data_IF_943768558640
#
_entry.id   IF_943768558640
#
_cell.length_a   1.000
_cell.length_b   1.000
_cell.length_c   1.000
_cell.angle_alpha   90.00
_cell.angle_beta   90.00
_cell.angle_gamma   90.00
#
_symmetry.space_group_name_H-M   'P 1'
#
loop_
_entity.id
_entity.type
_entity.pdbx_description
1 polymer ?
#
# COMPACT_ATOMS: atom_id res chain seq x y z
N UNK A 1 -11.01 55.28 -17.36
CA UNK A 1 -9.80 55.21 -16.26
C UNK A 1 -9.38 54.01 -15.48
N UNK A 2 -8.44 54.58 -14.95
CA UNK A 2 -7.71 53.27 -14.14
C UNK A 2 -7.96 53.88 -12.49
N UNK A 3 -7.81 53.11 -11.42
CA UNK A 3 -6.67 53.03 -10.52
C UNK A 3 -6.10 51.73 -10.48
N UNK A 4 -4.26 51.48 -10.88
CA UNK A 4 -3.52 50.41 -10.35
C UNK A 4 -3.23 51.35 -8.76
N UNK A 5 -3.16 50.30 -8.01
CA UNK A 5 -1.91 50.58 -6.18
C UNK A 5 -2.86 49.18 -5.85
N UNK A 6 -1.94 48.47 -5.32
CA UNK A 6 -1.81 47.64 -3.98
C UNK A 6 -1.39 46.80 -3.61
N UNK A 7 0.15 46.30 -4.56
CA UNK A 7 0.79 44.84 -4.01
C UNK A 7 2.06 45.68 -3.82
N UNK A 8 2.26 46.05 -2.94
CA UNK A 8 3.88 45.27 -1.96
C UNK A 8 3.70 45.91 -0.32
N UNK A 9 3.66 44.98 0.49
CA UNK A 9 4.33 44.74 1.57
C UNK A 9 4.25 43.30 1.98
N UNK A 10 4.34 42.07 1.82
CA UNK A 10 4.34 40.68 2.36
C UNK A 10 5.82 40.44 2.34
N UNK A 11 7.07 40.57 1.75
CA UNK A 11 8.78 39.88 1.98
C UNK A 11 9.40 40.93 2.70
N UNK A 12 9.26 41.21 3.86
CA UNK A 12 10.11 41.41 5.14
C UNK A 12 9.76 40.45 6.64
N UNK A 13 9.42 40.26 6.75
CA UNK A 13 9.12 38.93 7.86
C UNK A 13 9.44 37.78 7.91
N UNK A 14 10.91 37.00 7.10
CA UNK A 14 11.19 35.53 7.40
C UNK A 14 12.82 35.74 7.36
N UNK A 15 13.39 36.75 7.32
CA UNK A 15 14.98 37.13 7.49
C UNK A 15 15.95 37.50 8.54
N UNK A 16 14.47 37.01 10.39
CA UNK A 16 15.29 37.56 11.16
C UNK A 16 15.30 36.81 12.63
N UNK A 17 15.07 35.66 11.79
CA UNK A 17 14.65 34.43 12.42
C UNK A 17 15.84 33.20 12.82
N UNK A 18 16.83 33.08 11.93
CA UNK A 18 18.16 32.59 12.14
C UNK A 18 19.41 32.33 11.96
N UNK A 19 19.17 33.26 13.21
CA UNK A 19 20.87 33.75 13.85
C UNK A 19 21.22 33.63 15.29
N UNK A 20 20.54 32.63 15.81
CA UNK A 20 21.01 32.78 17.80
C UNK A 20 20.94 31.54 18.20
N UNK A 21 21.86 30.69 17.28
CA UNK A 21 21.71 28.88 18.98
C UNK A 21 22.98 28.57 17.79
N UNK A 22 24.13 29.85 17.92
CA UNK A 22 25.86 28.79 18.46
C UNK A 22 26.33 29.92 18.74
N UNK A 23 27.09 30.02 20.26
CA UNK A 23 28.03 30.05 20.54
C UNK A 23 27.82 29.26 21.85
N UNK A 24 28.05 28.25 22.63
CA UNK A 24 28.03 27.80 23.91
C UNK A 24 29.23 26.82 23.49
N UNK A 25 29.85 25.93 22.51
CA UNK A 25 30.89 25.15 22.54
C UNK A 25 32.38 25.67 22.12
N UNK A 26 32.71 26.99 22.23
CA UNK A 26 33.79 26.96 21.98
C UNK A 26 34.89 27.95 23.57
N UNK A 27 34.12 27.69 24.54
CA UNK A 27 34.34 28.70 25.57
C UNK A 27 35.43 27.81 26.18
N UNK A 28 35.83 26.56 26.46
CA UNK A 28 36.38 26.04 27.61
C UNK A 28 37.63 25.08 26.66
N UNK A 29 38.43 25.91 25.90
CA UNK A 29 39.86 25.03 25.67
C UNK A 29 40.68 26.30 25.60
N UNK A 30 40.73 27.44 26.58
CA UNK A 30 42.20 28.18 26.67
C UNK A 30 41.71 28.84 28.09
N UNK A 31 42.65 27.83 28.82
CA UNK A 31 42.88 27.84 30.35
C UNK A 31 43.92 27.11 31.00
N UNK A 32 45.16 27.36 31.00
CA UNK A 32 46.62 27.55 31.36
C UNK A 32 46.49 27.41 32.77
N UNK A 33 46.93 26.27 33.41
CA UNK A 33 47.82 26.50 34.31
C UNK A 33 47.78 25.91 35.83
N UNK A 34 48.31 24.84 36.12
CA UNK A 34 48.85 24.32 37.35
C UNK A 34 47.57 24.29 38.67
N UNK A 35 47.95 23.35 39.02
CA UNK A 35 48.44 22.58 40.48
C UNK A 35 47.02 22.46 41.23
N UNK A 36 46.64 21.00 41.41
CA UNK A 36 45.60 20.40 42.33
C UNK A 36 45.18 19.30 42.25
N UNK A 37 45.72 18.01 43.41
CA UNK A 37 45.06 16.72 43.17
C UNK A 37 43.83 17.31 43.96
N UNK A 38 43.05 16.46 43.26
CA UNK A 38 41.40 16.63 43.69
C UNK A 38 40.58 15.62 42.76
N UNK A 39 40.21 14.55 43.16
CA UNK A 39 39.54 13.29 42.70
C UNK A 39 38.29 13.68 42.49
N UNK A 40 37.69 14.10 41.37
CA UNK A 40 36.28 14.83 40.58
C UNK A 40 36.01 13.66 39.70
N UNK A 41 35.24 12.48 40.28
CA UNK A 41 34.35 11.75 39.84
C UNK A 41 34.04 12.13 38.49
N UNK A 42 34.42 11.83 37.39
CA UNK A 42 33.57 12.39 36.41
C UNK A 42 32.35 11.67 36.19
N UNK A 43 31.39 12.86 36.46
CA UNK A 43 29.83 11.89 35.57
C UNK A 43 29.67 12.18 34.71
N UNK A 44 29.89 10.46 34.50
CA UNK A 44 29.20 10.11 33.18
C UNK A 44 27.69 10.49 33.11
N UNK A 45 27.83 11.18 32.31
CA UNK A 45 26.31 11.96 31.74
C UNK A 45 25.76 10.53 30.94
N UNK A 46 25.02 9.53 31.73
CA UNK A 46 23.80 9.01 30.93
C UNK A 46 22.84 9.55 29.87
N UNK A 47 23.04 8.87 28.98
CA UNK A 47 22.34 9.31 27.57
C UNK A 47 20.88 9.37 28.53
N UNK A 48 20.36 10.33 27.87
CA UNK A 48 19.23 10.96 27.66
C UNK A 48 18.15 9.62 27.28
N UNK A 49 17.09 8.99 27.80
CA UNK A 49 16.78 7.41 26.96
C UNK A 49 15.69 8.49 25.95
N UNK A 50 16.10 8.32 24.79
CA UNK A 50 15.31 8.54 23.42
C UNK A 50 13.92 8.43 23.20
N UNK A 51 13.18 8.87 23.01
CA UNK A 51 11.82 8.09 22.92
C UNK A 51 11.95 7.29 21.31
N UNK A 52 11.96 5.56 21.19
CA UNK A 52 11.79 5.18 20.60
C UNK A 52 10.65 5.46 19.15
N UNK A 53 11.48 5.17 17.96
CA UNK A 53 10.59 5.68 17.07
C UNK A 53 9.24 4.94 17.00
N UNK A 54 8.30 5.42 16.55
CA UNK A 54 6.70 4.45 16.17
C UNK A 54 6.62 3.61 15.08
N UNK A 55 6.23 2.71 15.66
CA UNK A 55 6.22 1.11 14.96
C UNK A 55 5.77 1.09 13.50
N UNK A 56 6.41 0.48 12.43
CA UNK A 56 6.13 0.80 11.07
C UNK A 56 6.20 -0.80 10.27
N UNK A 57 5.71 -1.02 9.51
CA UNK A 57 6.44 -2.45 8.89
C UNK A 57 7.64 -2.35 7.86
N UNK A 58 8.58 -3.44 8.74
CA UNK A 58 10.11 -3.54 8.01
C UNK A 58 10.01 -4.95 7.60
N UNK A 59 10.96 -5.27 6.45
CA UNK A 59 11.05 -6.86 6.00
C UNK A 59 11.88 -7.43 6.56
N UNK A 60 11.39 -8.70 6.90
CA UNK A 60 11.66 -9.46 7.72
C UNK A 60 11.10 -11.25 7.36
N UNK A 61 11.34 -12.22 8.36
CA UNK A 61 11.16 -13.46 8.09
C UNK A 61 9.22 -13.49 8.29
N UNK A 62 8.82 -13.97 7.37
CA UNK A 62 7.26 -14.27 7.90
C UNK A 62 7.14 -16.12 7.62
N UNK A 63 6.76 -16.54 8.47
CA UNK A 63 6.13 -18.18 8.48
C UNK A 63 4.80 -18.04 8.40
N UNK A 64 3.77 -18.62 7.85
CA UNK A 64 2.46 -19.37 7.98
C UNK A 64 2.98 -20.80 7.72
N UNK A 65 1.61 -21.38 8.55
CA UNK A 65 1.38 -23.15 7.84
C UNK A 65 0.45 -22.55 7.19
N UNK A 66 1.06 -22.67 5.93
CA UNK A 66 -0.08 -22.52 4.52
C UNK A 66 -0.57 -23.60 3.71
N UNK A 67 -1.84 -24.10 3.87
CA UNK A 67 -2.47 -25.03 3.13
C UNK A 67 -3.24 -24.71 1.70
N UNK A 68 -2.35 -24.55 1.12
CA UNK A 68 -2.74 -23.77 -0.18
C UNK A 68 -1.60 -24.34 -1.75
N UNK A 69 -2.11 -23.66 -2.71
CA UNK A 69 -0.91 -24.18 -4.17
C UNK A 69 -0.07 -22.86 -4.36
N UNK A 70 -0.76 -21.49 -3.84
CA UNK A 70 -0.11 -20.12 -3.74
C UNK A 70 0.32 -19.47 -2.83
N UNK A 71 1.15 -19.13 -2.45
CA UNK A 71 1.32 -18.06 -1.25
C UNK A 71 2.51 -17.16 -1.29
N UNK A 72 2.36 -15.73 -1.24
CA UNK A 72 3.17 -15.00 -2.07
C UNK A 72 3.03 -13.85 -1.13
N UNK A 73 4.04 -12.72 -0.63
CA UNK A 73 4.00 -11.39 -0.63
C UNK A 73 5.24 -10.64 -0.99
N UNK A 74 4.61 -9.57 -0.87
CA UNK A 74 5.75 -8.31 -1.07
C UNK A 74 5.55 -7.12 -0.48
N UNK A 75 6.47 -6.35 0.47
CA UNK A 75 6.59 -4.76 0.89
C UNK A 75 7.72 -4.20 0.38
N UNK A 76 7.17 -3.14 -0.12
CA UNK A 76 7.76 -2.12 -0.44
C UNK A 76 7.82 -0.92 0.64
N UNK A 77 9.09 -0.47 0.49
CA UNK A 77 9.38 0.54 1.62
C UNK A 77 9.27 2.03 0.56
N UNK A 78 8.27 2.53 1.02
CA UNK A 78 8.16 4.10 -0.07
C UNK A 78 9.61 5.05 0.05
N UNK A 79 9.53 5.27 0.97
CA UNK A 79 11.12 6.28 1.13
C UNK A 79 12.18 5.97 0.30
N UNK A 80 12.39 4.51 0.15
CA UNK A 80 13.74 4.26 -0.76
C UNK A 80 13.14 3.41 -1.99
N UNK A 81 12.04 3.06 -2.04
CA UNK A 81 11.84 2.39 -3.17
C UNK A 81 11.94 0.75 -3.32
N UNK A 82 12.21 0.21 -1.95
CA UNK A 82 13.08 -0.92 -1.76
C UNK A 82 11.97 -2.07 -1.66
N UNK A 83 11.72 -2.83 -2.49
CA UNK A 83 11.13 -4.00 -2.65
C UNK A 83 11.72 -5.53 -2.02
N UNK A 84 10.64 -5.61 -0.48
CA UNK A 84 11.27 -7.30 0.00
C UNK A 84 10.09 -8.23 -0.19
N UNK A 85 10.40 -9.55 0.03
CA UNK A 85 9.01 -10.47 0.12
C UNK A 85 9.68 -12.16 0.02
N UNK A 86 8.63 -12.77 -0.19
CA UNK A 86 8.82 -14.51 0.12
C UNK A 86 9.27 -14.50 -1.81
N UNK A 87 9.91 -15.56 -1.73
CA UNK A 87 11.14 -15.84 -2.51
C UNK A 87 10.64 -15.76 -4.17
N UNK A 88 9.62 -16.39 -3.65
CA UNK A 88 8.55 -16.25 -5.32
C UNK A 88 7.40 -14.90 -5.35
N UNK A 89 8.02 -13.87 -4.98
CA UNK A 89 7.26 -12.44 -4.75
C UNK A 89 7.43 -11.81 -6.41
N UNK A 90 7.70 -12.66 -7.25
CA UNK A 90 7.65 -12.53 -9.24
C UNK A 90 6.75 -13.35 -9.46
N UNK A 91 6.22 -14.60 -8.89
CA UNK A 91 5.11 -15.58 -9.20
C UNK A 91 3.65 -14.69 -9.27
N UNK A 92 3.06 -14.72 -10.30
CA UNK A 92 1.37 -14.20 -10.62
C UNK A 92 0.74 -14.74 -10.39
N UNK A 93 -0.38 -14.57 -9.73
CA UNK A 93 -2.12 -15.30 -9.26
C UNK A 93 -2.71 -14.14 -10.08
N UNK A 94 -4.38 -14.37 -10.42
CA UNK A 94 -5.37 -13.73 -10.65
C UNK A 94 -5.32 -12.58 -9.90
N UNK A 95 -5.79 -11.10 -10.17
CA UNK A 95 -5.92 -10.08 -9.31
C UNK A 95 -7.49 -9.92 -8.66
N UNK A 96 -8.42 -10.42 -9.15
CA UNK A 96 -9.62 -10.38 -8.72
C UNK A 96 -10.03 -9.00 -8.44
N UNK A 97 -10.89 -8.44 -7.46
CA UNK A 97 -11.24 -7.13 -7.51
C UNK A 97 -9.85 -6.04 -6.82
N UNK A 98 -8.47 -6.57 -6.56
CA UNK A 98 -7.73 -6.03 -5.91
C UNK A 98 -7.16 -5.14 -7.33
N UNK A 99 -7.81 -5.15 -8.19
CA UNK A 99 -7.39 -4.29 -10.09
C UNK A 99 -8.46 -3.43 -9.74
N UNK A 100 -9.15 -2.99 -9.32
CA UNK A 100 -10.60 -1.85 -9.39
C UNK A 100 -9.38 -0.66 -8.70
N UNK A 101 -9.02 -1.06 -7.85
CA UNK A 101 -8.30 0.68 -7.23
C UNK A 101 -7.64 1.56 -8.81
N UNK A 102 -6.23 -0.05 -9.60
CA UNK A 102 -6.14 0.63 -10.79
C UNK A 102 -7.36 1.41 -11.79
N UNK A 103 -8.44 0.27 -11.98
CA UNK A 103 -9.46 0.61 -12.86
C UNK A 103 -10.23 2.72 -12.47
N UNK A 104 -10.24 2.55 -11.27
CA UNK A 104 -11.04 3.72 -10.95
C UNK A 104 -10.04 4.63 -11.39
N UNK A 105 -8.74 4.64 -10.49
CA UNK A 105 -7.56 5.28 -11.06
C UNK A 105 -7.21 5.98 -12.01
N UNK A 106 -6.73 5.07 -13.05
CA UNK A 106 -6.28 4.84 -14.43
C UNK A 106 -8.07 5.69 -15.39
N UNK A 107 -9.33 5.84 -15.15
CA UNK A 107 -10.56 6.26 -15.52
C UNK A 107 -10.27 7.80 -14.96
N UNK A 108 -9.85 8.08 -13.92
CA UNK A 108 -10.27 9.64 -12.81
C UNK A 108 -8.79 10.24 -13.98
N UNK A 109 -7.68 9.64 -13.92
CA UNK A 109 -6.53 10.07 -14.80
C UNK A 109 -6.80 10.71 -15.98
N UNK A 110 -7.46 9.70 -17.03
CA UNK A 110 -7.67 9.84 -18.43
C UNK A 110 -8.77 11.51 -18.35
N UNK A 111 -9.48 11.76 -17.18
CA UNK A 111 -10.59 12.78 -17.29
C UNK A 111 -9.50 14.08 -17.27
N UNK A 112 -8.04 13.54 -16.57
CA UNK A 112 -7.20 15.32 -16.54
C UNK A 112 -8.11 16.21 -15.04
N UNK A 113 -8.46 17.24 -15.48
CA UNK A 113 -9.00 18.34 -14.55
C UNK A 113 -10.24 18.29 -14.33
N UNK A 114 -11.14 17.32 -15.91
CA UNK A 114 -12.71 17.56 -15.63
C UNK A 114 -13.40 16.56 -14.71
N UNK A 115 -14.29 16.78 -13.95
CA UNK A 115 -14.93 16.17 -13.36
C UNK A 115 -15.92 14.96 -13.80
N UNK A 116 -16.09 13.85 -13.51
CA UNK A 116 -16.66 12.76 -13.69
C UNK A 116 -17.89 13.34 -13.64
N UNK A 117 -19.02 12.70 -14.81
CA UNK A 117 -20.42 12.36 -14.04
C UNK A 117 -20.81 11.72 -12.70
N UNK A 118 -22.06 12.32 -11.65
CA UNK A 118 -22.13 12.33 -10.69
C UNK A 118 -22.61 10.39 -10.93
N UNK A 119 -23.12 9.74 -11.82
CA UNK A 119 -23.25 8.53 -11.68
C UNK A 119 -22.18 8.09 -12.17
N UNK A 120 -20.93 7.95 -12.49
CA UNK A 120 -19.44 7.37 -12.68
C UNK A 120 -18.79 7.38 -11.69
N UNK A 121 -18.64 9.01 -10.09
CA UNK A 121 -18.33 9.14 -9.31
C UNK A 121 -19.02 8.45 -8.42
N UNK A 122 -20.09 7.99 -8.43
CA UNK A 122 -21.05 7.39 -7.56
C UNK A 122 -20.47 5.46 -8.23
N UNK A 123 -20.03 5.29 -9.04
CA UNK A 123 -20.13 3.89 -9.32
C UNK A 123 -18.46 3.45 -9.07
N UNK A 124 -17.93 4.38 -9.32
CA UNK A 124 -16.64 4.47 -8.92
C UNK A 124 -16.01 4.10 -7.18
N UNK A 125 -16.67 4.88 -6.53
CA UNK A 125 -16.81 4.72 -5.05
C UNK A 125 -17.14 3.29 -4.60
N UNK A 126 -18.35 3.20 -4.97
CA UNK A 126 -18.82 1.61 -5.15
C UNK A 126 -17.73 0.60 -5.42
N UNK A 127 -17.23 1.04 -6.81
CA UNK A 127 -16.63 -0.24 -7.09
C UNK A 127 -15.15 -0.20 -6.05
N UNK A 128 -14.78 0.88 -5.22
CA UNK A 128 -13.81 0.77 -4.41
C UNK A 128 -14.08 0.23 -2.96
N UNK A 129 -15.30 0.76 -2.57
CA UNK A 129 -15.73 0.77 -0.88
C UNK A 129 -16.52 -0.94 -0.76
N UNK A 130 -17.26 -0.97 -2.01
CA UNK A 130 -17.91 -2.23 -2.07
C UNK A 130 -17.63 -3.46 -2.76
N UNK A 131 -16.44 -2.97 -3.15
CA UNK A 131 -15.64 -4.08 -4.16
C UNK A 131 -17.20 -4.08 -4.90
N UNK A 132 -18.20 -3.40 -5.44
CA UNK A 132 -19.50 -3.90 -6.66
C UNK A 132 -18.63 -3.85 -7.86
N UNK A 133 -18.62 -5.30 -8.71
CA UNK A 133 -18.50 -5.74 -9.73
C UNK A 133 -19.16 -4.88 -11.09
N UNK A 134 -20.84 -4.37 -10.23
CA UNK A 134 -21.54 -3.77 -11.89
C UNK A 134 -20.80 -2.61 -11.70
N UNK A 135 -20.53 -2.18 -10.96
CA UNK A 135 -20.07 -0.88 -11.26
C UNK A 135 -18.93 -0.54 -11.11
N UNK A 136 -17.69 -1.52 -11.04
CA UNK A 136 -16.27 -1.73 -11.94
C UNK A 136 -16.28 -1.31 -13.10
N UNK A 137 -17.46 -2.28 -13.85
CA UNK A 137 -17.53 -2.96 -14.74
C UNK A 137 -17.88 -1.23 -16.08
N UNK A 138 -19.04 -0.49 -15.34
CA UNK A 138 -19.42 0.09 -15.74
C UNK A 138 -17.65 1.17 -15.93
N UNK A 139 -17.34 1.58 -15.30
CA UNK A 139 -15.74 2.43 -15.10
C UNK A 139 -14.98 1.88 -15.95
N UNK A 140 -14.95 0.45 -16.01
CA UNK A 140 -13.75 0.19 -16.88
C UNK A 140 -14.21 0.13 -18.06
N UNK A 141 -15.31 -0.40 -18.51
CA UNK A 141 -16.00 0.48 -20.33
C UNK A 141 -15.93 1.99 -20.73
N UNK A 142 -15.93 2.92 -19.19
CA UNK A 142 -16.13 4.44 -19.30
C UNK A 142 -13.99 4.52 -19.54
N UNK A 143 -13.24 3.27 -19.14
CA UNK A 143 -11.83 4.39 -18.81
C UNK A 143 -11.01 2.93 -20.55
N UNK A 144 -12.33 2.76 -21.34
CA UNK A 144 -11.96 2.33 -22.57
C UNK A 144 -11.53 0.44 -22.53
N UNK A 145 -11.93 0.07 -21.43
CA UNK A 145 -11.65 -1.58 -21.28
C UNK A 145 -12.79 -2.12 -22.28
N UNK A 146 -12.25 -3.53 -22.29
CA UNK A 146 -13.17 -4.33 -23.25
C UNK A 146 -12.68 -5.96 -22.52
N UNK A 147 -14.38 -6.53 -22.36
CA UNK A 147 -13.74 -8.13 -22.44
C UNK A 147 -13.34 -8.86 -23.28
N UNK A 148 -13.02 -8.68 -24.99
CA UNK A 148 -13.21 -9.03 -25.84
C UNK A 148 -11.61 -9.08 -25.72
N UNK A 149 -11.12 -10.59 -26.23
CA UNK A 149 -9.43 -10.56 -26.29
C UNK A 149 -8.99 -10.10 -27.54
N UNK A 150 -7.77 -9.12 -26.81
CA UNK A 150 -6.84 -8.65 -28.05
C UNK A 150 -6.33 -9.22 -28.51
N UNK A 151 -6.10 -9.04 -30.20
CA UNK A 151 -4.93 -9.66 -31.22
C UNK A 151 -4.12 -9.91 -30.68
N UNK A 152 -3.38 -11.32 -31.30
CA UNK A 152 -1.85 -11.39 -30.07
C UNK A 152 -1.68 -11.73 -29.40
N UNK A 153 -2.95 -11.70 -28.24
CA UNK A 153 -2.50 -11.90 -26.78
C UNK A 153 -2.41 -11.23 -26.06
N UNK A 154 -2.06 -9.87 -26.12
CA UNK A 154 -2.05 -8.71 -25.60
C UNK A 154 -3.07 -8.39 -24.19
N UNK A 155 -2.88 -7.73 -23.23
CA UNK A 155 -3.47 -7.03 -22.34
C UNK A 155 -4.50 -6.23 -23.47
N UNK A 156 -5.36 -5.88 -22.82
CA UNK A 156 -6.49 -4.55 -23.06
C UNK A 156 -5.80 -3.57 -22.77
N UNK A 157 -6.74 -2.36 -22.96
CA UNK A 157 -5.80 -0.96 -23.45
C UNK A 157 -5.40 -0.31 -21.65
N UNK A 158 -6.47 -0.48 -20.70
CA UNK A 158 -6.32 0.00 -19.32
C UNK A 158 -5.46 -1.15 -18.92
N UNK A 159 -5.30 -2.36 -19.24
CA UNK A 159 -4.52 -3.13 -18.35
C UNK A 159 -2.95 -3.23 -18.74
N UNK A 160 -3.01 -2.60 -20.53
CA UNK A 160 -1.76 -2.21 -20.83
C UNK A 160 -0.92 -0.79 -20.32
N UNK A 161 -2.14 -0.08 -19.94
CA UNK A 161 -1.33 1.41 -18.75
C UNK A 161 -0.95 1.03 -17.51
N UNK A 162 -1.95 -0.14 -16.94
CA UNK A 162 -1.64 -0.40 -15.59
C UNK A 162 0.34 -0.78 -15.88
N UNK A 163 0.55 -1.37 -16.36
CA UNK A 163 1.79 -2.14 -17.32
C UNK A 163 2.69 -1.21 -16.89
N UNK A 164 2.76 -0.08 -17.84
CA UNK A 164 3.60 1.35 -18.88
C UNK A 164 3.67 2.40 -17.56
N UNK A 165 2.60 2.52 -17.08
CA UNK A 165 2.54 3.32 -15.93
C UNK A 165 3.09 3.14 -14.61
N UNK A 166 2.58 1.83 -13.88
CA UNK A 166 3.43 2.10 -13.04
C UNK A 166 4.64 1.26 -12.91
N UNK A 167 5.12 0.76 -13.83
CA UNK A 167 6.29 -0.18 -14.17
C UNK A 167 6.17 -1.72 -13.58
N UNK A 168 4.88 -1.99 -14.24
CA UNK A 168 4.75 -3.62 -13.68
C UNK A 168 5.64 -4.83 -14.82
N UNK A 169 6.44 -5.28 -14.15
CA UNK A 169 7.14 -6.18 -14.81
C UNK A 169 6.99 -7.54 -15.10
N UNK A 170 6.00 -8.28 -14.10
CA UNK A 170 5.49 -9.69 -14.19
C UNK A 170 3.98 -9.72 -14.40
N UNK A 171 3.54 -8.10 -14.54
CA UNK A 171 1.75 -8.55 -14.74
C UNK A 171 1.52 -8.76 -16.16
N UNK A 172 0.39 -9.72 -16.55
CA UNK A 172 0.50 -10.11 -18.00
C UNK A 172 -1.18 -10.13 -18.09
N UNK A 173 -1.89 -10.96 -19.51
CA UNK A 173 -3.42 -11.10 -19.53
C UNK A 173 -3.58 -12.23 -18.57
N UNK A 174 -4.76 -12.29 -18.31
CA UNK A 174 -5.36 -14.09 -18.08
C UNK A 174 -5.18 -14.76 -19.38
N UNK A 175 -5.02 -16.06 -18.72
CA UNK A 175 -4.90 -17.40 -19.23
C UNK A 175 -5.82 -17.99 -19.11
N UNK A 176 -6.78 -18.07 -18.25
CA UNK A 176 -7.85 -18.96 -17.70
C UNK A 176 -8.70 -18.81 -18.95
N UNK A 177 -9.18 -19.99 -20.02
CA UNK A 177 -9.89 -20.45 -21.18
C UNK A 177 -11.64 -19.65 -20.93
N UNK A 178 -11.74 -19.13 -21.90
CA UNK A 178 -13.02 -18.01 -21.49
C UNK A 178 -13.38 -16.55 -21.15
N UNK A 179 -12.52 -16.42 -19.82
CA UNK A 179 -12.25 -15.54 -19.42
C UNK A 179 -10.92 -14.18 -19.18
N UNK A 180 -10.18 -15.09 -20.37
CA UNK A 180 -8.46 -13.81 -20.91
C UNK A 180 -8.86 -12.14 -20.74
N UNK A 181 -9.81 -11.63 -21.42
CA UNK A 181 -10.00 -10.61 -21.67
C UNK A 181 -10.16 -9.91 -19.97
N UNK A 182 -11.16 -10.49 -19.31
CA UNK A 182 -11.38 -10.32 -17.72
C UNK A 182 -10.42 -9.58 -17.06
N UNK A 183 -11.08 -8.37 -16.70
CA UNK A 183 -9.75 -7.54 -16.64
C UNK A 183 -9.29 -8.61 -14.34
N UNK A 184 -10.73 -9.16 -14.00
CA UNK A 184 -10.22 -9.63 -13.06
C UNK A 184 -9.52 -11.06 -12.83
N UNK A 185 -9.08 -11.22 -14.15
CA UNK A 185 -8.08 -12.75 -14.56
C UNK A 185 -7.00 -12.01 -14.32
N UNK A 186 -6.58 -10.99 -14.99
CA UNK A 186 -5.44 -10.59 -14.94
C UNK A 186 -4.42 -10.82 -13.98
N UNK A 187 -3.14 -11.38 -14.48
CA UNK A 187 -2.20 -12.03 -13.53
C UNK A 187 -1.01 -11.41 -13.14
N UNK A 188 -0.89 -11.27 -12.10
CA UNK A 188 -0.54 -10.05 -11.24
C UNK A 188 0.78 -10.84 -9.99
N UNK A 189 1.66 -10.38 -9.90
CA UNK A 189 2.69 -10.88 -8.72
C UNK A 189 2.24 -10.11 -7.82
N UNK A 190 2.96 -10.02 -6.45
CA UNK A 190 2.99 -9.37 -5.19
C UNK A 190 3.82 -8.35 -5.42
N UNK A 191 5.30 -8.58 -5.90
CA UNK A 191 5.84 -6.98 -6.27
C UNK A 191 5.18 -6.18 -7.23
N UNK A 192 4.80 -6.62 -7.94
CA UNK A 192 3.89 -5.70 -8.70
C UNK A 192 2.66 -5.19 -8.34
N UNK A 193 1.81 -5.59 -7.49
CA UNK A 193 1.03 -5.57 -6.53
C UNK A 193 1.32 -4.22 -5.76
N UNK A 194 2.84 -4.23 -4.48
CA UNK A 194 2.84 -3.25 -4.20
C UNK A 194 3.31 -2.03 -4.96
N UNK A 195 4.42 -2.08 -6.33
CA UNK A 195 4.13 -1.08 -7.33
C UNK A 195 2.80 -0.54 -8.04
N UNK A 196 2.19 -0.91 -8.21
CA UNK A 196 0.83 -0.58 -8.53
C UNK A 196 0.43 0.46 -6.96
N UNK A 197 0.47 -0.19 -5.80
CA UNK A 197 0.13 0.66 -4.35
C UNK A 197 0.65 2.01 -4.68
N UNK A 198 1.90 1.90 -4.82
CA UNK A 198 3.34 2.91 -5.28
C UNK A 198 2.31 4.10 -6.07
N UNK A 199 2.05 3.24 -7.20
CA UNK A 199 1.53 4.52 -8.14
C UNK A 199 0.38 5.19 -8.28
N UNK A 200 -0.34 4.38 -7.39
CA UNK A 200 -1.71 4.55 -6.62
C UNK A 200 -1.42 6.18 -5.93
N UNK A 201 -0.46 5.90 -4.86
CA UNK A 201 0.04 6.34 -3.98
C UNK A 201 0.68 7.66 -4.18
N UNK A 202 1.45 7.77 -5.09
CA UNK A 202 2.45 8.69 -5.49
C UNK A 202 1.98 9.75 -6.28
N UNK A 203 0.76 9.07 -7.20
CA UNK A 203 -0.61 10.14 -7.79
C UNK A 203 -0.40 9.94 -9.66
N UNK A 204 0.90 9.14 -10.33
CA UNK A 204 0.62 8.56 -11.36
C UNK A 204 -0.33 7.91 -12.11
N UNK A 205 -1.22 6.97 -11.06
CA UNK A 205 -1.89 6.34 -11.60
C UNK A 205 -3.52 7.12 -11.26
N UNK A 206 -3.88 8.17 -10.98
CA UNK A 206 -5.19 8.75 -11.03
C UNK A 206 -4.61 10.19 -11.35
N UNK A 207 -3.55 10.92 -10.71
CA UNK A 207 -3.13 12.10 -11.32
C UNK A 207 -3.39 12.85 -10.07
N UNK A 208 -2.71 14.03 -9.91
CA UNK A 208 -2.93 14.79 -8.99
C UNK A 208 -4.12 15.30 -8.30
N UNK A 209 -4.82 15.56 -9.04
CA UNK A 209 -6.22 16.03 -8.68
C UNK A 209 -6.80 14.62 -7.88
N UNK A 210 -6.79 13.62 -8.55
CA UNK A 210 -7.57 12.63 -7.93
C UNK A 210 -7.04 11.24 -7.00
N UNK A 211 -5.69 11.57 -6.90
CA UNK A 211 -4.78 10.37 -6.09
C UNK A 211 -5.80 10.71 -4.60
N UNK A 212 -5.94 12.04 -4.24
CA UNK A 212 -6.18 11.93 -2.46
C UNK A 212 -7.66 11.40 -2.42
N UNK A 213 -8.63 11.30 -3.21
CA UNK A 213 -9.45 11.15 -3.42
C UNK A 213 -9.89 9.37 -3.89
N UNK A 214 -9.07 8.98 -4.25
CA UNK A 214 -8.79 7.44 -4.53
C UNK A 214 -8.13 6.80 -3.15
N UNK A 215 -7.11 7.28 -2.63
CA UNK A 215 -7.13 6.93 -1.39
C UNK A 215 -7.66 7.06 -0.57
N UNK A 216 -8.40 8.31 0.01
CA UNK A 216 -9.31 8.43 0.66
C UNK A 216 -10.84 7.56 0.50
N UNK A 217 -11.51 6.98 -0.76
CA UNK A 217 -12.06 5.49 -1.03
C UNK A 217 -11.79 4.57 -0.57
N UNK A 218 -10.32 4.32 -0.81
CA UNK A 218 -9.74 2.84 -0.14
C UNK A 218 -9.18 2.80 0.90
N UNK A 219 -9.13 3.95 1.66
CA UNK A 219 -9.47 4.19 3.63
C UNK A 219 -10.96 3.66 3.86
N UNK A 220 -11.95 3.85 3.55
CA UNK A 220 -13.14 3.86 3.45
C UNK A 220 -14.02 2.72 3.14
N UNK A 221 -13.12 1.76 2.68
CA UNK A 221 -13.42 0.07 2.55
C UNK A 221 -14.57 -0.24 3.10
N UNK A 222 -15.58 -1.15 3.67
CA UNK A 222 -16.60 -1.55 4.20
C UNK A 222 -16.13 -3.00 4.42
N UNK A 223 -17.48 -3.58 5.33
CA UNK A 223 -17.12 -5.33 5.31
C UNK A 223 -16.61 -5.95 5.83
N UNK A 224 -16.61 -6.44 6.60
CA UNK A 224 -15.75 -7.37 7.63
C UNK A 224 -16.16 -9.19 6.48
N UNK A 225 -14.95 -10.33 6.79
CA UNK A 225 -15.49 -11.52 6.40
C UNK A 225 -16.63 -11.94 6.76
N UNK A 226 -17.24 -11.78 7.84
CA UNK A 226 -18.84 -12.35 8.14
C UNK A 226 -19.86 -11.38 7.48
N UNK A 227 -19.71 -9.88 6.90
CA UNK A 227 -20.42 -9.36 6.39
C UNK A 227 -19.98 -9.74 4.77
N UNK A 228 -18.89 -10.21 4.26
CA UNK A 228 -18.89 -11.03 2.96
C UNK A 228 -19.64 -12.10 2.58
N UNK A 229 -19.56 -12.85 3.42
CA UNK A 229 -20.71 -14.13 3.49
C UNK A 229 -22.08 -14.42 3.62
N UNK A 230 -22.79 -13.08 4.02
CA UNK A 230 -23.90 -12.14 4.42
C UNK A 230 -23.90 -11.77 2.61
N UNK A 231 -22.90 -11.91 1.69
CA UNK A 231 -23.51 -10.72 0.87
C UNK A 231 -22.76 -9.53 0.52
N UNK A 232 -22.51 -9.12 1.85
CA UNK A 232 -22.65 -7.29 1.82
C UNK A 232 -21.10 -6.81 2.07
N UNK A 233 -20.84 -5.50 2.15
CA UNK A 233 -19.69 -4.87 1.96
C UNK A 233 -18.11 -5.34 1.07
N UNK A 234 -17.39 -4.28 1.14
CA UNK A 234 -16.53 -3.99 0.35
C UNK A 234 -14.71 -5.10 0.58
N UNK A 235 -14.78 -5.81 1.37
CA UNK A 235 -13.67 -6.64 1.90
C UNK A 235 -12.80 -5.72 2.71
N UNK A 236 -12.94 -5.00 3.99
CA UNK A 236 -12.32 -4.75 5.51
C UNK A 236 -12.19 -5.49 6.15
N UNK A 237 -10.82 -6.44 5.83
CA UNK A 237 -10.32 -7.16 6.37
C UNK A 237 -8.85 -7.66 6.21
N UNK A 238 -8.09 -8.50 6.57
CA UNK A 238 -7.01 -9.20 6.13
C UNK A 238 -5.25 -8.10 6.63
N UNK A 239 -4.81 -7.73 5.88
CA UNK A 239 -3.59 -7.19 6.59
C UNK A 239 -3.68 -5.83 7.49
N UNK A 240 -4.96 -5.24 7.01
CA UNK A 240 -5.55 -4.07 8.11
C UNK A 240 -5.86 -4.95 9.42
N UNK A 241 -6.40 -5.73 9.70
CA UNK A 241 -6.32 -6.53 11.02
C UNK A 241 -5.26 -7.29 11.66
N UNK A 242 -3.99 -7.12 10.86
CA UNK A 242 -2.96 -7.69 11.37
C UNK A 242 -2.10 -6.45 12.16
N UNK A 243 -2.68 -4.99 11.54
CA UNK A 243 -1.98 -3.48 11.73
C UNK A 243 -2.21 -3.52 13.34
N UNK A 244 -1.19 -2.68 14.68
CA UNK A 244 -1.54 -2.66 15.59
C UNK A 244 -2.18 -1.23 15.81
N UNK A 245 -2.67 -0.47 16.83
CA UNK A 245 -3.01 0.41 16.92
C UNK A 245 -2.50 1.57 17.00
N UNK A 246 -1.46 1.40 16.83
CA UNK A 246 -0.18 2.60 16.85
C UNK A 246 0.27 2.84 15.16
N UNK A 247 -0.09 1.72 14.45
CA UNK A 247 0.44 1.58 12.92
C UNK A 247 -0.67 2.47 12.39
N UNK A 248 -2.06 1.85 12.66
CA UNK A 248 -3.35 3.05 12.60
C UNK A 248 -3.22 4.25 12.70
N UNK A 249 -2.80 4.99 13.85
CA UNK A 249 -2.93 6.09 14.30
C UNK A 249 -1.79 7.04 14.01
N UNK A 250 -1.26 6.50 12.67
CA UNK A 250 -0.38 7.41 12.02
C UNK A 250 -0.65 8.07 10.84
N UNK A 251 -1.78 7.65 10.46
CA UNK A 251 -2.59 7.91 9.10
C UNK A 251 -3.97 6.94 8.53
N UNK A 252 -4.18 7.24 7.61
CA UNK A 252 -5.30 6.59 7.10
C UNK A 252 -4.51 4.65 6.34
N UNK A 253 -4.80 3.86 6.33
CA UNK A 253 -4.42 2.74 5.68
C UNK A 253 -5.73 2.45 4.57
N UNK A 254 -5.37 2.92 2.94
CA UNK A 254 -5.61 2.34 2.08
C UNK A 254 -5.63 1.41 1.67
N UNK A 255 -6.76 0.50 1.45
CA UNK A 255 -6.88 -0.87 1.01
C UNK A 255 -7.75 -1.25 -0.26
N UNK A 256 -7.46 -2.40 -0.88
CA UNK A 256 -8.16 -3.16 -1.76
C UNK A 256 -8.08 -4.32 -1.92
N UNK A 257 -9.17 -5.15 -1.50
CA UNK A 257 -8.75 -6.49 -1.34
C UNK A 257 -9.15 -7.23 -2.86
N UNK A 258 -9.06 -8.48 -3.00
CA UNK A 258 -9.71 -9.36 -4.03
C UNK A 258 -10.19 -10.56 -3.60
N UNK A 259 -11.37 -11.34 -4.48
CA UNK A 259 -11.28 -12.55 -3.31
C UNK A 259 -12.42 -13.33 -4.50
N UNK A 260 -12.35 -14.48 -4.87
CA UNK A 260 -13.17 -15.10 -5.82
C UNK A 260 -12.77 -16.71 -5.40
N UNK A 261 -14.10 -17.62 -4.87
CA UNK A 261 -14.23 -19.04 -5.13
C UNK A 261 -14.12 -19.19 -6.56
N UNK A 262 -12.89 -20.04 -6.96
CA UNK A 262 -13.25 -20.46 -8.82
C UNK A 262 -13.72 -21.97 -9.04
N UNK A 263 -14.10 -21.96 -9.65
CA UNK A 263 -14.46 -23.60 -9.87
C UNK A 263 -13.83 -24.30 -10.69
N UNK A 264 -13.29 -23.58 -11.51
CA UNK A 264 -12.31 -24.31 -12.82
C UNK A 264 -10.80 -25.22 -12.21
N UNK A 265 -10.60 -24.10 -11.05
CA UNK A 265 -9.10 -25.11 -10.29
C UNK A 265 -9.65 -25.54 -8.86
N UNK A 266 -10.76 -25.09 -8.36
CA UNK A 266 -11.31 -25.39 -7.05
C UNK A 266 -11.02 -24.62 -5.69
N UNK A 267 -10.28 -23.13 -6.21
CA UNK A 267 -9.40 -22.63 -5.04
C UNK A 267 -10.17 -21.34 -4.94
N UNK A 268 -9.62 -20.70 -3.87
CA UNK A 268 -10.37 -19.36 -3.31
C UNK A 268 -8.82 -18.72 -3.83
N UNK A 269 -9.14 -17.29 -4.68
CA UNK A 269 -7.79 -16.97 -5.06
C UNK A 269 -8.22 -15.18 -4.11
N UNK A 270 -7.57 -15.27 -3.31
CA UNK A 270 -7.24 -14.28 -2.24
C UNK A 270 -6.05 -13.55 -2.73
N UNK A 271 -6.35 -11.91 -2.58
CA UNK A 271 -5.35 -11.32 -2.67
C UNK A 271 -5.89 -9.83 -1.75
N UNK A 272 -4.93 -9.21 -1.06
CA UNK A 272 -4.65 -8.06 -0.03
C UNK A 272 -3.85 -7.49 -0.28
N UNK A 273 -4.07 -6.02 -0.14
CA UNK A 273 -3.01 -4.77 -0.88
C UNK A 273 -3.78 -3.79 0.29
N UNK A 274 -2.33 -3.23 0.77
CA UNK A 274 -2.71 -2.49 1.71
C UNK A 274 -1.47 -1.15 1.44
N UNK A 275 -2.09 0.26 1.42
CA UNK A 275 -0.44 1.34 1.11
C UNK A 275 -0.76 2.52 2.53
N UNK A 276 0.03 2.80 2.81
CA UNK A 276 -0.23 3.98 3.82
C UNK A 276 1.14 5.03 2.85
N UNK A 277 1.42 6.19 3.87
CA UNK A 277 1.99 6.90 3.74
C UNK A 277 3.79 6.69 2.94
N UNK A 278 3.75 5.41 4.17
CA UNK A 278 5.00 5.11 4.39
C UNK A 278 5.85 3.19 3.73
N UNK A 279 4.82 2.53 3.50
CA UNK A 279 5.04 1.10 2.91
C UNK A 279 3.62 1.33 2.02
N UNK A 280 3.55 -0.26 0.82
CA UNK A 280 2.73 -1.26 0.69
C UNK A 280 3.36 -2.22 0.65
N UNK A 281 2.02 -2.86 1.42
CA UNK A 281 2.19 -4.13 1.19
C UNK A 281 1.28 -5.54 0.39
N UNK A 282 1.64 -6.07 0.01
CA UNK A 282 0.25 -7.30 -0.75
C UNK A 282 0.74 -8.49 -0.11
N UNK A 283 -0.22 -9.06 -0.45
CA UNK A 283 -0.13 -10.53 0.03
C UNK A 283 -1.40 -11.48 -0.98
N UNK A 284 -0.74 -12.38 -1.81
CA UNK A 284 -1.58 -13.23 -3.08
C UNK A 284 -1.64 -14.76 -2.53
N UNK A 285 -2.98 -15.37 -2.53
CA UNK A 285 -2.86 -16.40 -2.17
C UNK A 285 -3.75 -16.96 -3.59
N UNK A 286 -3.87 -18.70 -2.90
CA UNK A 286 -4.64 -19.33 -3.27
C UNK A 286 -4.59 -21.05 -3.00
N UNK A 287 -5.67 -21.43 -2.26
CA UNK A 287 -5.97 -22.31 -1.42
C UNK A 287 -7.21 -23.03 -1.80
N UNK A 288 -7.54 -24.18 -1.51
CA UNK A 288 -8.68 -25.08 -1.80
C UNK A 288 -9.85 -24.26 -0.83
N UNK A 289 -11.09 -24.21 -1.72
CA UNK A 289 -11.98 -23.58 -1.21
C UNK A 289 -13.03 -23.88 -0.03
N UNK A 290 -12.83 -25.35 0.23
CA UNK A 290 -13.37 -25.53 1.26
C UNK A 290 -12.49 -25.20 3.09
N UNK A 291 -11.71 -24.37 2.61
CA UNK A 291 -11.12 -23.60 3.94
C UNK A 291 -11.61 -22.34 4.22
N UNK A 292 -12.59 -22.02 3.00
CA UNK A 292 -13.18 -20.57 3.33
C UNK A 292 -12.67 -19.07 3.32
N UNK A 293 -12.83 -18.01 3.47
CA UNK A 293 -12.59 -16.97 2.94
C UNK A 293 -11.82 -16.27 4.21
N UNK A 294 -12.50 -16.91 5.22
CA UNK A 294 -11.58 -16.38 6.64
C UNK A 294 -10.19 -17.18 6.79
N UNK A 295 -10.02 -17.85 6.35
CA UNK A 295 -8.56 -18.72 5.87
C UNK A 295 -7.63 -17.63 5.40
N UNK A 296 -7.99 -17.15 4.35
CA UNK A 296 -6.90 -16.17 3.48
C UNK A 296 -6.57 -14.68 4.10
N UNK A 297 -7.84 -14.27 4.70
CA UNK A 297 -8.17 -13.13 5.74
C UNK A 297 -6.80 -13.26 6.33
N UNK A 298 -6.85 -14.46 7.81
CA UNK A 298 -6.13 -14.10 8.69
C UNK A 298 -4.72 -14.42 8.44
N UNK A 299 -4.81 -15.43 6.77
CA UNK A 299 -3.06 -15.19 6.29
C UNK A 299 -2.72 -14.14 6.07
N UNK A 300 -3.52 -12.97 5.12
CA UNK A 300 -3.08 -11.42 5.47
C UNK A 300 -2.84 -10.91 6.00
N UNK A 301 -3.32 -11.00 7.61
CA UNK A 301 -3.49 -10.29 8.69
C UNK A 301 -1.70 -10.59 9.81
N UNK A 302 -1.94 -12.20 9.46
CA UNK A 302 -0.65 -12.89 9.64
C UNK A 302 0.64 -12.10 9.41
N UNK A 303 0.76 -12.18 8.04
CA UNK A 303 1.73 -11.82 7.40
C UNK A 303 1.91 -10.03 8.09
N UNK A 304 0.91 -9.44 7.86
CA UNK A 304 0.95 -7.72 8.45
C UNK A 304 1.81 -7.69 9.50
N UNK A 305 0.93 -8.68 11.01
CA UNK A 305 1.45 -8.68 12.40
C UNK A 305 3.07 -9.45 12.17
N UNK A 306 3.15 -10.02 11.69
CA UNK A 306 4.83 -10.38 11.09
C UNK A 306 5.80 -9.35 11.11
N UNK A 307 5.32 -8.56 10.12
CA UNK A 307 6.16 -7.76 9.14
C UNK A 307 6.38 -6.29 10.29
N UNK A 308 5.44 -6.10 11.20
CA UNK A 308 5.44 -5.15 12.76
C UNK A 308 7.09 -4.61 13.07
N UNK A 309 7.65 -3.94 12.59
CA UNK A 309 8.91 -4.03 13.68
C UNK A 309 8.76 -2.85 14.94
N UNK A 310 9.47 -4.05 15.91
CA UNK A 310 9.23 -3.22 17.48
C UNK A 310 10.48 -1.68 17.19
N UNK A 311 9.68 -1.06 18.27
CA UNK A 311 10.65 0.42 18.56
C UNK A 311 12.28 0.23 18.47
N UNK A 312 12.94 1.01 17.87
CA UNK A 312 14.46 0.39 18.05
C UNK A 312 14.76 0.28 19.50
N UNK A 313 15.70 -0.27 20.31
CA UNK A 313 15.63 -0.31 21.22
C UNK A 313 14.68 -2.03 22.32
N UNK A 314 13.45 -1.80 21.66
CA UNK A 314 12.57 -2.67 22.27
C UNK A 314 14.30 -4.01 22.00
N UNK A 315 13.78 -5.21 22.75
CA UNK A 315 14.45 -6.49 22.54
C UNK A 315 14.13 -7.35 21.09
N UNK A 316 14.55 -7.30 20.03
CA UNK A 316 13.46 -8.13 18.96
C UNK A 316 13.54 -9.17 18.95
N UNK A 317 12.42 -9.39 19.10
CA UNK A 317 11.91 -10.34 19.16
C UNK A 317 11.24 -10.65 17.83
N UNK A 318 12.07 -10.81 16.86
CA UNK A 318 11.58 -10.73 15.01
C UNK A 318 11.24 -12.26 15.16
N UNK A 319 10.12 -13.12 14.87
CA UNK A 319 9.61 -14.27 14.91
C UNK A 319 11.30 -15.24 13.80
N UNK A 320 11.80 -15.15 14.68
CA UNK A 320 13.13 -15.84 13.91
C UNK A 320 12.91 -17.33 13.71
N UNK A 321 11.47 -17.40 12.63
CA UNK A 321 11.18 -18.83 11.66
C UNK A 321 11.46 -18.29 10.35
N UNK A 322 11.86 -19.43 10.14
CA UNK A 322 11.93 -19.98 8.23
C UNK A 322 10.89 -19.31 7.47
N UNK A 323 10.94 -18.65 6.44
CA UNK A 323 9.76 -18.27 5.65
C UNK A 323 9.08 -19.65 5.37
N UNK A 324 8.20 -20.16 6.02
CA UNK A 324 7.38 -21.36 5.99
C UNK A 324 7.18 -21.89 4.25
N UNK A 325 7.71 -23.30 4.18
CA UNK A 325 7.80 -24.07 3.12
C UNK A 325 6.31 -23.81 2.87
N UNK A 326 6.25 -23.34 1.40
CA UNK A 326 5.00 -23.36 0.19
C UNK A 326 4.67 -24.48 0.62
#
# INVERSE_FOLDING_TARGET
MRPRVTMVLAIVAVLLGGVMLVPAAYARLSGDGTGGAGGGAASVAVPEPTTPPPPTLAAGPVSVNYKGEFFSWALMDRATGTISGSKNMASTSSTESMLKAWIISDYLRQLGDKEPSATLKKQASLAIRDSNDDAANKVYAAAGGSYRVAAGGEPGPVIKRAISICGLTDTKRGNVAGYEGWWSFTRMSPRDAVRLGECIADGKAAGPKWTKWVLDEMSKVSGTVKAQKARSGGGRWGIIDGLPAEIKAQGPVSIKNGWTPLNYDGNWHVNCLAVTGKWSLAVMLRYPQKSGLDYGAKVCASVATQLVTPQPGAALKVPQQPVGKL
#
